data_IF_680143310265
#
_entry.id   IF_680143310265
#
_cell.length_a   1.000
_cell.length_b   1.000
_cell.length_c   1.000
_cell.angle_alpha   90.00
_cell.angle_beta   90.00
_cell.angle_gamma   90.00
#
_symmetry.space_group_name_H-M   'P 1'
#
loop_
_entity.id
_entity.type
_entity.pdbx_description
1 polymer ?
#
# COMPACT_ATOMS: atom_id res chain seq x y z
N UNK A 1 -11.62 -4.06 10.21
CA UNK A 1 -11.56 -5.37 9.10
C UNK A 1 -10.16 -5.14 8.54
N UNK A 2 -9.74 -6.68 8.95
CA UNK A 2 -8.62 -7.30 8.09
C UNK A 2 -8.68 -7.20 6.70
N UNK A 3 -7.48 -7.37 6.11
CA UNK A 3 -7.59 -7.78 4.65
C UNK A 3 -8.24 -9.07 3.85
N UNK A 4 -7.79 -10.13 4.34
CA UNK A 4 -8.58 -11.13 4.29
C UNK A 4 -10.43 -11.02 4.05
N UNK A 5 -10.82 -10.69 5.21
CA UNK A 5 -11.80 -10.57 5.14
C UNK A 5 -12.31 -9.53 4.01
N UNK A 6 -11.60 -8.34 3.74
CA UNK A 6 -11.82 -7.46 2.46
C UNK A 6 -12.20 -8.06 1.25
N UNK A 7 -10.88 -9.06 0.89
CA UNK A 7 -10.25 -9.45 -0.04
C UNK A 7 -11.54 -10.90 -0.19
N UNK A 8 -12.07 -11.39 0.71
CA UNK A 8 -12.76 -12.81 0.47
C UNK A 8 -12.25 -13.63 -0.13
N UNK A 9 -10.95 -13.68 0.55
CA UNK A 9 -10.41 -15.11 -0.06
C UNK A 9 -9.89 -14.81 -1.45
N UNK A 10 -10.31 -13.77 -2.22
CA UNK A 10 -9.57 -13.55 -3.65
C UNK A 10 -8.21 -12.54 -3.68
N UNK A 11 -7.17 -12.78 -3.77
CA UNK A 11 -6.09 -12.40 -3.72
C UNK A 11 -6.15 -11.61 -5.45
N UNK A 12 -4.95 -10.86 -5.07
CA UNK A 12 -4.53 -10.16 -6.64
C UNK A 12 -5.68 -9.29 -7.09
N UNK A 13 -5.31 -8.95 -8.40
CA UNK A 13 -5.89 -7.75 -9.04
C UNK A 13 -7.06 -8.12 -10.17
N UNK A 14 -7.67 -8.28 -9.69
CA UNK A 14 -8.73 -8.55 -11.23
C UNK A 14 -8.41 -7.46 -12.82
N UNK A 15 -8.68 -8.54 -13.63
CA UNK A 15 -8.46 -7.64 -15.35
C UNK A 15 -9.76 -7.20 -15.63
N UNK A 16 -10.03 -6.20 -16.15
CA UNK A 16 -11.27 -5.87 -16.89
C UNK A 16 -11.24 -5.91 -18.15
N UNK A 17 -12.47 -6.50 -18.86
CA UNK A 17 -11.86 -7.12 -19.99
C UNK A 17 -13.40 -6.73 -20.86
N UNK A 18 -13.23 -6.50 -22.26
CA UNK A 18 -14.19 -6.37 -23.52
C UNK A 18 -14.63 -6.91 -23.98
N UNK A 19 -15.92 -7.40 -24.87
CA UNK A 19 -16.23 -8.22 -25.92
C UNK A 19 -16.21 -7.42 -27.08
N UNK A 20 -15.63 -5.71 -27.30
CA UNK A 20 -16.27 -5.09 -28.26
C UNK A 20 -14.63 -5.23 -29.05
N UNK A 21 -15.16 -5.12 -30.44
CA UNK A 21 -13.81 -5.17 -31.11
C UNK A 21 -13.10 -3.65 -31.54
N UNK A 22 -13.95 -3.01 -31.40
CA UNK A 22 -12.98 -1.37 -31.90
C UNK A 22 -13.83 -0.56 -30.57
N UNK A 23 -12.92 0.43 -29.95
CA UNK A 23 -13.41 1.06 -29.19
C UNK A 23 -13.77 2.72 -30.12
N UNK A 24 -15.30 3.27 -29.66
CA UNK A 24 -15.66 4.38 -30.20
C UNK A 24 -16.67 5.04 -29.36
N UNK A 25 -16.81 6.47 -29.88
CA UNK A 25 -17.48 7.72 -29.56
C UNK A 25 -18.74 6.89 -28.64
N UNK A 26 -19.87 5.94 -29.58
CA UNK A 26 -21.07 5.38 -29.32
C UNK A 26 -21.07 4.05 -28.43
N UNK A 27 -19.79 3.87 -27.92
CA UNK A 27 -20.04 2.76 -27.08
C UNK A 27 -18.40 2.82 -26.23
N UNK A 28 -18.30 3.63 -26.09
CA UNK A 28 -16.99 3.94 -25.06
C UNK A 28 -17.47 4.09 -23.27
N UNK A 29 -19.01 4.27 -23.24
CA UNK A 29 -19.23 4.84 -22.35
C UNK A 29 -19.87 3.69 -21.47
N UNK A 30 -20.43 2.79 -22.33
CA UNK A 30 -20.59 1.64 -22.22
C UNK A 30 -19.56 0.78 -21.49
N UNK A 31 -18.35 0.69 -22.81
CA UNK A 31 -17.38 -0.01 -21.96
C UNK A 31 -16.75 0.08 -20.54
N UNK A 32 -16.06 1.48 -20.19
CA UNK A 32 -16.21 1.79 -19.30
C UNK A 32 -17.36 1.31 -17.86
N UNK A 33 -19.06 1.30 -18.01
CA UNK A 33 -19.91 1.37 -17.22
C UNK A 33 -19.42 -0.27 -17.10
N UNK A 34 -19.36 -0.73 -17.90
CA UNK A 34 -19.46 -2.32 -17.48
C UNK A 34 -18.57 -2.86 -17.23
N UNK A 35 -16.46 -2.45 -17.05
CA UNK A 35 -15.82 -2.35 -16.10
C UNK A 35 -15.17 -1.77 -14.75
N UNK A 36 -16.34 -0.69 -14.91
CA UNK A 36 -15.91 0.52 -13.36
C UNK A 36 -15.68 -0.36 -12.50
N UNK A 37 -16.69 -1.34 -12.22
CA UNK A 37 -16.94 -2.10 -10.87
C UNK A 37 -16.35 -2.94 -10.93
N UNK A 38 -15.44 -3.52 -11.58
CA UNK A 38 -14.20 -4.73 -11.49
C UNK A 38 -13.11 -3.32 -11.10
N UNK A 39 -13.08 -2.46 -11.82
CA UNK A 39 -11.67 -1.36 -10.86
C UNK A 39 -12.27 -1.26 -8.99
N UNK A 40 -13.44 -0.42 -8.99
CA UNK A 40 -13.57 -0.28 -7.86
C UNK A 40 -13.31 -1.00 -6.85
N UNK A 41 -13.77 -2.29 -7.24
CA UNK A 41 -13.22 -3.35 -6.37
C UNK A 41 -11.86 -3.48 -6.27
N UNK A 42 -10.70 -3.18 -6.93
CA UNK A 42 -9.63 -3.52 -7.30
C UNK A 42 -9.21 -1.87 -6.16
N UNK A 43 -9.74 -1.06 -6.98
CA UNK A 43 -9.37 0.10 -5.75
C UNK A 43 -9.26 0.10 -4.49
N UNK A 44 -10.64 -0.46 -3.95
CA UNK A 44 -10.64 -0.75 -2.20
C UNK A 44 -9.56 -1.38 -1.87
N UNK A 45 -8.73 -2.85 -2.37
CA UNK A 45 -7.94 -3.41 -2.31
C UNK A 45 -6.47 -2.46 -2.08
N UNK A 46 -6.42 -1.73 -3.73
CA UNK A 46 -5.23 -1.05 -3.43
C UNK A 46 -4.87 0.23 -2.47
N UNK A 47 -6.01 1.00 -2.09
CA UNK A 47 -6.02 1.76 -0.73
C UNK A 47 -5.60 1.17 -0.04
N UNK A 48 -6.23 -0.10 0.68
CA UNK A 48 -6.02 -0.50 1.80
C UNK A 48 -4.71 -1.13 2.08
N UNK A 49 -3.71 -1.52 0.39
CA UNK A 49 -2.18 -1.91 0.89
C UNK A 49 -1.86 -0.78 0.66
N UNK A 50 -1.68 0.61 0.03
CA UNK A 50 -1.32 1.27 -0.23
C UNK A 50 -1.10 1.41 1.55
N UNK A 51 -2.45 2.10 2.37
CA UNK A 51 -2.27 2.57 3.30
C UNK A 51 -1.06 1.57 4.54
N UNK A 52 -1.89 0.19 4.51
CA UNK A 52 -0.91 -0.61 5.10
C UNK A 52 0.43 -0.64 5.32
N UNK A 53 1.08 -0.41 3.88
CA UNK A 53 2.48 0.02 3.74
C UNK A 53 3.42 1.16 4.27
N UNK A 54 2.32 2.45 4.33
CA UNK A 54 2.19 3.13 4.83
C UNK A 54 2.59 3.46 6.60
N UNK A 55 1.64 2.40 7.09
CA UNK A 55 1.86 2.27 8.50
C UNK A 55 0.97 2.21 9.12
N UNK A 56 -0.63 2.33 8.28
CA UNK A 56 -1.88 2.52 9.24
C UNK A 56 -2.03 0.83 8.86
N UNK A 57 -2.01 0.25 10.24
CA UNK A 57 -2.30 -1.34 10.01
C UNK A 57 -3.22 -1.66 10.98
N UNK A 58 -3.73 -2.53 11.18
CA UNK A 58 -5.23 -3.36 11.98
C UNK A 58 -4.64 -3.06 13.48
N UNK A 59 -3.65 -3.73 14.16
CA UNK A 59 -2.70 -3.46 15.26
C UNK A 59 -3.04 -1.91 16.17
N UNK A 60 -3.39 -0.31 15.10
CA UNK A 60 -3.64 0.27 15.25
C UNK A 60 -4.84 0.64 16.31
N UNK A 61 -5.89 -0.45 15.75
CA UNK A 61 -7.75 -0.17 16.08
C UNK A 61 -7.49 -1.48 17.28
N UNK A 62 -6.92 -2.02 17.48
CA UNK A 62 -6.78 -2.75 18.70
C UNK A 62 -7.43 -2.09 19.58
N UNK A 63 -8.51 -2.97 19.85
CA UNK A 63 -9.19 -2.48 21.77
C UNK A 63 -9.15 -3.78 22.61
N UNK A 64 -8.68 -4.01 24.13
CA UNK A 64 -8.63 -4.74 24.46
C UNK A 64 -9.82 -4.50 25.71
N UNK A 65 -10.60 -5.73 26.10
CA UNK A 65 -11.64 -5.82 26.77
C UNK A 65 -10.95 -5.47 28.10
N UNK A 66 -10.01 -6.34 28.85
CA UNK A 66 -9.90 -6.64 29.67
C UNK A 66 -7.94 -5.78 30.23
N UNK A 67 -8.19 -4.71 31.31
CA UNK A 67 -6.71 -4.00 31.20
C UNK A 67 -6.59 -3.30 29.91
N UNK A 68 -7.63 -2.18 29.71
CA UNK A 68 -7.22 -1.53 28.72
C UNK A 68 -6.19 -0.38 28.49
N UNK A 69 -6.07 -0.16 29.94
CA UNK A 69 -4.84 1.22 30.29
C UNK A 69 -3.41 0.45 29.67
N UNK A 70 -3.41 -1.15 29.22
CA UNK A 70 -2.05 -1.82 29.08
C UNK A 70 -2.36 -2.14 27.25
N UNK A 71 -2.11 -1.31 27.12
CA UNK A 71 -2.63 -1.40 25.40
C UNK A 71 -1.82 -0.67 24.13
N UNK A 72 -0.73 -1.00 24.51
CA UNK A 72 1.01 -0.85 23.43
C UNK A 72 0.41 -1.12 22.04
N UNK A 73 0.39 -0.26 21.38
CA UNK A 73 0.35 -0.69 19.65
C UNK A 73 1.15 -0.28 18.75
N UNK A 74 1.68 -1.16 18.40
CA UNK A 74 3.21 -0.66 17.79
C UNK A 74 3.17 -1.28 16.34
N UNK A 75 3.62 -0.57 15.18
CA UNK A 75 3.93 -1.13 14.18
C UNK A 75 5.50 -1.29 13.85
N UNK A 76 5.46 -2.76 13.24
CA UNK A 76 6.84 -2.97 13.20
C UNK A 76 7.20 -2.97 11.13
N UNK A 77 7.28 -2.17 10.92
CA UNK A 77 6.44 -2.16 9.42
C UNK A 77 7.27 -2.55 8.24
N UNK A 78 7.44 -3.98 8.15
CA UNK A 78 7.90 -4.44 6.95
C UNK A 78 7.66 -4.74 6.07
N UNK A 79 6.22 -4.11 6.11
CA UNK A 79 5.76 -4.00 4.47
C UNK A 79 6.07 -3.11 3.89
N UNK A 80 6.42 -2.02 4.42
CA UNK A 80 7.56 -0.71 4.07
C UNK A 80 8.50 -0.92 3.53
N UNK A 81 9.44 -1.92 4.26
CA UNK A 81 10.90 -2.42 4.30
C UNK A 81 11.03 -3.32 3.00
N UNK A 82 9.81 -4.45 2.76
CA UNK A 82 9.73 -4.95 1.54
C UNK A 82 9.51 -4.36 -0.08
N UNK A 83 8.73 -3.27 0.43
CA UNK A 83 8.61 -2.52 -0.66
C UNK A 83 9.96 -1.51 -1.03
N UNK A 84 10.72 -1.32 -0.32
CA UNK A 84 11.67 -0.31 -0.38
C UNK A 84 12.80 -1.46 -1.61
N UNK A 85 12.87 -2.56 -0.18
CA UNK A 85 14.01 -2.99 -0.79
C UNK A 85 13.71 -3.74 -2.07
N UNK A 86 12.51 -4.26 -2.62
CA UNK A 86 12.38 -4.22 -4.57
C UNK A 86 12.36 -3.05 -4.83
N UNK A 87 11.79 -1.96 -4.70
CA UNK A 87 11.95 -0.91 -5.54
C UNK A 87 13.73 -0.89 -5.90
N UNK A 88 14.29 -0.69 -5.17
CA UNK A 88 15.77 -0.32 -4.98
C UNK A 88 16.34 -1.57 -6.00
N UNK A 89 16.53 -2.98 -5.86
CA UNK A 89 16.66 -3.78 -6.41
C UNK A 89 16.40 -3.75 -7.70
N UNK A 90 14.94 -2.84 -8.31
CA UNK A 90 14.92 -2.89 -9.95
C UNK A 90 15.00 -1.76 -10.45
N UNK A 91 15.04 -0.94 -9.85
CA UNK A 91 14.65 0.75 -10.18
C UNK A 91 15.89 1.06 -9.20
N UNK A 92 17.39 0.39 -8.67
CA UNK A 92 18.11 1.85 -7.97
C UNK A 92 19.48 2.28 -8.95
N UNK A 93 19.71 1.47 -10.02
CA UNK A 93 20.13 2.34 -11.08
C UNK A 93 19.47 2.98 -12.23
N UNK A 94 19.64 4.08 -12.68
CA UNK A 94 19.46 4.25 -14.20
C UNK A 94 19.03 3.39 -15.39
N UNK A 95 17.98 3.35 -15.72
CA UNK A 95 17.68 2.42 -17.25
C UNK A 95 18.41 3.00 -18.13
N UNK A 96 19.31 3.25 -18.79
CA UNK A 96 20.13 3.38 -20.28
C UNK A 96 19.58 2.78 -21.43
N UNK A 97 19.04 2.97 -22.53
CA UNK A 97 18.76 2.71 -24.16
C UNK A 97 19.94 2.77 -24.59
N UNK A 98 20.23 1.61 -24.93
CA UNK A 98 21.48 1.07 -26.06
C UNK A 98 21.41 0.89 -26.78
N UNK A 99 22.08 0.86 -28.41
CA UNK A 99 22.09 0.53 -29.69
C UNK A 99 22.38 -1.05 -29.72
N UNK A 100 21.40 -1.73 -30.81
CA UNK A 100 21.84 -2.91 -31.07
C UNK A 100 23.89 -2.92 -31.90
N UNK A 101 24.64 -3.67 -31.06
CA UNK A 101 26.30 -4.05 -31.96
C UNK A 101 25.92 -3.87 -34.02
N UNK A 102 26.63 -2.46 -34.24
CA UNK A 102 27.02 -2.29 -35.18
C UNK A 102 25.48 -1.25 -36.01
N UNK A 103 24.62 -0.58 -35.01
CA UNK A 103 23.93 0.58 -35.23
C UNK A 103 24.41 1.87 -36.18
N UNK A 104 23.89 2.83 -37.02
CA UNK A 104 24.69 3.20 -37.26
C UNK A 104 24.58 4.70 -36.69
N UNK A 105 25.90 5.84 -37.35
CA UNK A 105 26.33 6.87 -35.97
C UNK A 105 25.17 7.74 -35.93
N UNK A 106 23.99 7.89 -36.63
CA UNK A 106 22.67 8.21 -36.73
C UNK A 106 21.43 7.77 -35.21
N UNK A 107 21.79 6.46 -34.92
CA UNK A 107 20.54 5.62 -34.61
C UNK A 107 21.61 5.94 -33.16
N UNK A 108 22.82 6.28 -33.21
CA UNK A 108 23.58 6.20 -31.69
C UNK A 108 23.04 7.35 -31.27
N UNK A 109 23.12 8.62 -32.17
CA UNK A 109 22.94 9.61 -31.80
C UNK A 109 21.52 10.10 -31.53
N UNK A 110 20.53 9.45 -31.72
CA UNK A 110 18.89 9.60 -31.22
C UNK A 110 18.90 8.85 -30.40
N UNK A 111 19.68 7.72 -29.75
CA UNK A 111 19.32 6.79 -28.51
C UNK A 111 20.17 7.80 -27.82
N UNK A 112 20.89 7.91 -27.95
CA UNK A 112 22.02 9.91 -26.96
C UNK A 112 20.74 10.43 -26.30
N UNK A 113 20.03 11.29 -27.51
CA UNK A 113 19.26 12.41 -27.45
C UNK A 113 18.14 11.70 -26.82
N UNK A 114 17.57 10.71 -26.65
CA UNK A 114 16.31 9.81 -26.03
C UNK A 114 16.76 9.60 -24.37
N UNK A 115 17.95 9.04 -24.32
CA UNK A 115 18.52 9.05 -22.61
C UNK A 115 18.17 10.43 -22.11
N UNK A 116 19.15 11.65 -22.83
CA UNK A 116 18.82 13.11 -22.55
C UNK A 116 17.67 13.64 -22.12
N UNK A 117 16.46 12.84 -23.09
CA UNK A 117 15.23 13.50 -23.07
C UNK A 117 14.68 12.65 -21.70
N UNK A 118 15.13 11.67 -21.28
CA UNK A 118 14.97 11.03 -20.46
C UNK A 118 14.75 11.19 -19.01
N UNK A 119 16.36 11.68 -18.83
CA UNK A 119 16.97 12.37 -17.68
C UNK A 119 16.42 13.64 -17.26
N UNK A 120 16.13 14.31 -18.54
CA UNK A 120 15.39 15.76 -18.03
C UNK A 120 13.95 15.72 -17.62
N UNK A 121 12.98 14.62 -18.63
CA UNK A 121 11.90 14.07 -17.69
C UNK A 121 11.85 13.19 -15.99
N UNK A 122 12.88 12.88 -15.86
CA UNK A 122 13.10 12.59 -14.40
C UNK A 122 12.52 10.92 -14.57
N UNK A 123 12.89 10.17 -15.64
CA UNK A 123 12.48 8.90 -15.82
C UNK A 123 13.10 8.22 -14.50
N UNK A 124 13.84 8.04 -14.02
CA UNK A 124 14.54 7.63 -12.87
C UNK A 124 13.32 7.77 -11.92
N UNK A 125 13.13 8.45 -11.25
CA UNK A 125 12.18 8.66 -9.82
C UNK A 125 10.96 8.40 -10.50
N UNK A 126 10.92 8.51 -11.27
CA UNK A 126 8.90 7.95 -11.79
C UNK A 126 9.13 6.50 -11.90
N UNK A 127 10.24 5.59 -12.25
CA UNK A 127 10.24 4.00 -12.10
C UNK A 127 10.53 3.64 -10.56
N UNK A 128 11.12 4.30 -9.78
CA UNK A 128 11.33 4.59 -8.83
C UNK A 128 9.53 4.06 -8.23
N UNK A 129 8.96 5.44 -8.34
CA UNK A 129 8.00 5.38 -8.18
C UNK A 129 6.60 4.69 -8.47
N UNK A 130 7.08 4.38 -9.68
CA UNK A 130 6.21 2.64 -10.44
C UNK A 130 6.46 1.69 -9.62
N UNK A 131 7.76 1.32 -9.55
CA UNK A 131 7.96 0.38 -8.69
C UNK A 131 7.29 0.10 -7.09
N UNK A 132 7.49 1.25 -6.51
CA UNK A 132 6.62 1.06 -5.22
C UNK A 132 5.35 1.18 -5.11
N UNK A 133 4.91 1.55 -6.05
CA UNK A 133 3.08 1.23 -6.69
C UNK A 133 2.87 -0.35 -6.60
N UNK A 134 3.92 -1.28 -7.61
CA UNK A 134 3.87 -2.26 -8.52
C UNK A 134 3.71 -3.49 -7.33
N UNK A 135 4.71 -3.09 -6.11
CA UNK A 135 5.36 -3.94 -5.54
C UNK A 135 4.36 -3.53 -3.99
N UNK A 136 3.74 -2.92 -3.73
CA UNK A 136 2.89 -2.40 -2.71
C UNK A 136 1.04 -2.33 -2.84
N UNK A 137 0.56 -2.82 -4.14
CA UNK A 137 -0.31 -2.70 -4.49
C UNK A 137 -0.81 -3.33 -5.69
N UNK A 138 0.39 -4.55 -6.19
CA UNK A 138 0.10 -5.63 -7.33
C UNK A 138 0.01 -4.81 -8.39
N UNK A 139 0.17 -3.96 -8.80
CA UNK A 139 0.11 -3.14 -9.94
C UNK A 139 0.48 -1.65 -10.33
N UNK A 140 0.91 -1.18 -11.14
CA UNK A 140 1.19 -0.05 -11.06
C UNK A 140 0.91 0.88 -12.50
N UNK A 141 0.89 2.03 -12.83
CA UNK A 141 0.58 2.51 -14.42
C UNK A 141 1.66 3.29 -14.61
N UNK A 142 2.26 3.16 -16.23
CA UNK A 142 3.18 4.72 -16.64
C UNK A 142 2.62 5.59 -17.28
N UNK A 143 2.14 6.47 -17.58
CA UNK A 143 1.91 7.53 -18.24
C UNK A 143 2.56 8.55 -19.46
N UNK A 144 3.03 8.29 -20.34
CA UNK A 144 3.50 8.94 -21.52
C UNK A 144 2.88 9.99 -22.06
N UNK A 145 2.84 11.24 -21.81
CA UNK A 145 1.73 12.07 -22.81
C UNK A 145 2.97 13.29 -23.16
N UNK A 146 2.33 13.93 -24.40
CA UNK A 146 3.13 14.61 -25.41
C UNK A 146 2.88 15.82 -24.21
N UNK A 147 4.20 16.74 -24.01
CA UNK A 147 4.51 17.80 -23.17
C UNK A 147 3.71 19.05 -24.13
N UNK A 148 3.06 19.76 -24.10
CA UNK A 148 2.31 20.34 -24.71
C UNK A 148 2.54 21.84 -24.98
N UNK A 149 3.84 22.55 -24.15
CA UNK A 149 4.39 23.66 -23.82
C UNK A 149 6.54 23.13 -25.19
N UNK A 150 6.22 21.86 -25.51
CA UNK A 150 7.25 21.36 -26.13
C UNK A 150 7.37 22.34 -27.33
N UNK A 151 9.23 22.97 -27.52
CA UNK A 151 9.30 23.28 -28.96
C UNK A 151 10.84 23.05 -29.21
N UNK A 152 11.03 22.73 -30.92
CA UNK A 152 11.92 22.19 -31.31
C UNK A 152 13.38 22.55 -30.27
N UNK A 153 13.39 23.68 -30.40
CA UNK A 153 14.98 24.77 -29.36
C UNK A 153 14.35 25.04 -28.13
N UNK A 154 13.43 24.56 -27.68
CA UNK A 154 13.65 24.80 -25.94
C UNK A 154 13.47 23.37 -25.17
N UNK A 155 14.44 24.17 -24.30
CA UNK A 155 15.16 22.88 -23.01
C UNK A 155 14.08 21.92 -22.59
N UNK A 156 12.53 21.70 -23.13
CA UNK A 156 11.83 20.72 -22.18
C UNK A 156 12.23 19.97 -23.18
N UNK A 157 11.83 18.12 -22.94
CA UNK A 157 11.50 17.00 -23.51
C UNK A 157 10.14 16.74 -24.47
N UNK A 158 9.99 16.40 -25.13
CA UNK A 158 8.98 16.44 -26.04
C UNK A 158 7.74 15.77 -25.41
N UNK A 159 8.18 14.89 -24.35
CA UNK A 159 7.10 13.93 -23.67
C UNK A 159 7.07 14.16 -21.65
N UNK A 160 6.22 14.40 -21.44
CA UNK A 160 6.45 13.90 -19.85
C UNK A 160 5.78 13.09 -19.45
N UNK A 161 6.61 12.02 -18.08
CA UNK A 161 6.71 10.70 -17.74
C UNK A 161 5.39 11.30 -16.85
N UNK A 162 4.51 10.91 -15.82
CA UNK A 162 4.11 10.33 -15.07
C UNK A 162 3.85 8.94 -14.66
N UNK A 163 3.36 8.58 -13.16
CA UNK A 163 2.91 7.31 -12.36
C UNK A 163 1.23 7.72 -11.79
N UNK A 164 0.12 7.69 -12.49
CA UNK A 164 -0.89 8.04 -12.08
C UNK A 164 -1.21 6.71 -10.37
N UNK A 165 -2.22 7.25 -9.72
CA UNK A 165 -2.51 5.99 -8.37
C UNK A 165 -2.96 5.12 -9.19
N UNK A 166 -2.33 4.43 -8.59
CA UNK A 166 -3.36 2.80 -9.59
C UNK A 166 -4.55 2.67 -8.94
N UNK A 167 -5.40 3.42 -7.43
CA UNK A 167 -6.59 3.21 -7.12
C UNK A 167 -7.39 4.53 -8.27
N UNK A 168 -6.51 4.79 -9.22
CA UNK A 168 -7.26 6.15 -10.01
C UNK A 168 -7.29 5.74 -11.88
N UNK A 169 -7.09 4.51 -11.62
CA UNK A 169 -5.81 4.22 -13.40
C UNK A 169 -6.03 2.69 -13.25
N UNK A 170 -6.68 2.12 -14.75
CA UNK A 170 -6.93 0.82 -15.33
C UNK A 170 -6.89 1.04 -17.00
N UNK A 171 -6.58 -0.65 -16.84
CA UNK A 171 -6.85 -0.99 -18.48
C UNK A 171 -7.83 -1.40 -18.59
N UNK A 172 -8.73 -1.48 -19.74
CA UNK A 172 -9.35 -2.27 -20.41
C UNK A 172 -8.83 -3.47 -21.70
N UNK A 173 -8.95 -5.00 -21.24
CA UNK A 173 -8.03 -5.79 -22.07
C UNK A 173 -9.05 -6.36 -22.87
N UNK A 174 -8.68 -6.38 -24.86
CA UNK A 174 -9.79 -7.37 -24.98
C UNK A 174 -9.89 -8.80 -24.82
N UNK A 175 -11.05 -9.80 -24.34
CA UNK A 175 -11.31 -10.83 -24.31
C UNK A 175 -11.15 -11.71 -25.46
N UNK A 176 -10.52 -11.30 -26.59
CA UNK A 176 -10.42 -12.37 -27.88
C UNK A 176 -8.97 -12.45 -27.80
N UNK A 177 -7.88 -11.70 -27.58
CA UNK A 177 -6.96 -11.83 -27.86
C UNK A 177 -5.59 -11.14 -26.84
N UNK A 178 -6.55 -10.52 -25.83
CA UNK A 178 -5.61 -10.28 -24.04
C UNK A 178 -4.91 -8.55 -24.32
N UNK A 179 -5.10 -7.87 -25.64
CA UNK A 179 -4.78 -6.90 -25.57
C UNK A 179 -4.86 -5.70 -25.71
N UNK A 180 -4.23 -4.67 -24.75
CA UNK A 180 -5.17 -3.57 -23.94
C UNK A 180 -5.82 -2.65 -25.61
N UNK A 181 -7.22 -2.34 -25.42
CA UNK A 181 -7.82 -1.77 -25.86
C UNK A 181 -7.87 -0.51 -25.58
N UNK A 182 -7.98 -0.16 -24.07
CA UNK A 182 -8.40 1.12 -22.99
C UNK A 182 -7.63 1.42 -22.08
N UNK A 183 -7.11 2.48 -21.93
CA UNK A 183 -6.87 3.00 -20.73
C UNK A 183 -7.87 4.50 -20.18
N UNK A 184 -8.26 3.77 -18.58
CA UNK A 184 -9.30 4.94 -18.13
C UNK A 184 -8.59 5.19 -17.02
N UNK A 185 -8.52 6.98 -17.29
CA UNK A 185 -7.88 7.55 -15.95
C UNK A 185 -9.53 8.38 -15.21
N UNK A 186 -9.15 8.19 -14.06
CA UNK A 186 -10.35 8.87 -12.92
C UNK A 186 -9.86 9.92 -12.73
N UNK A 187 -10.20 10.92 -13.28
CA UNK A 187 -9.89 12.26 -12.22
C UNK A 187 -10.91 13.57 -12.07
N UNK A 188 -10.61 14.25 -11.17
CA UNK A 188 -11.38 15.54 -10.76
C UNK A 188 -10.98 16.45 -11.39
N UNK A 189 -11.98 17.07 -11.63
CA UNK A 189 -12.27 18.97 -12.14
C UNK A 189 -12.10 19.62 -10.92
N UNK A 190 -12.34 21.01 -11.09
CA UNK A 190 -11.77 21.86 -10.39
C UNK A 190 -12.95 22.02 -9.17
N UNK A 191 -14.07 21.96 -9.62
CA UNK A 191 -15.57 21.95 -9.14
C UNK A 191 -15.43 19.81 -8.12
N UNK A 192 -14.16 19.59 -8.13
CA UNK A 192 -14.86 18.21 -7.74
C UNK A 192 -15.05 16.90 -8.11
N UNK A 193 -15.53 17.31 -9.59
CA UNK A 193 -16.52 16.27 -9.84
C UNK A 193 -15.79 15.63 -10.87
N UNK A 194 -16.58 14.30 -10.80
CA UNK A 194 -15.33 13.32 -11.16
C UNK A 194 -15.78 13.21 -13.03
N UNK A 195 -14.58 12.75 -13.81
CA UNK A 195 -14.68 12.13 -15.00
C UNK A 195 -13.74 11.12 -15.15
N UNK A 196 -14.34 10.97 -16.52
CA UNK A 196 -13.06 9.74 -17.08
C UNK A 196 -12.53 10.34 -18.56
N UNK A 197 -10.50 10.06 -18.44
CA UNK A 197 -10.27 10.72 -19.34
C UNK A 197 -9.63 8.93 -19.58
N UNK A 198 -10.32 8.72 -21.18
CA UNK A 198 -9.78 7.68 -21.54
C UNK A 198 -8.63 7.11 -22.91
N UNK A 199 -8.00 6.34 -22.95
CA UNK A 199 -7.59 6.52 -25.01
C UNK A 199 -7.36 4.99 -24.96
N UNK A 200 -7.83 5.26 -26.51
CA UNK A 200 -7.66 4.00 -26.86
C UNK A 200 -6.61 4.08 -28.02
N UNK A 201 -6.27 3.36 -29.00
CA UNK A 201 -5.46 3.12 -29.77
C UNK A 201 -5.18 4.57 -31.00
N UNK A 202 -6.57 4.89 -31.12
CA UNK A 202 -6.32 5.87 -31.91
C UNK A 202 -7.20 6.81 -31.89
N UNK A 203 -7.97 7.34 -30.75
CA UNK A 203 -9.02 7.75 -30.45
C UNK A 203 -8.56 8.00 -28.60
N UNK A 204 -8.65 9.87 -28.35
CA UNK A 204 -9.11 10.09 -26.48
C UNK A 204 -10.65 10.18 -26.49
N UNK A 205 -11.52 9.90 -24.82
CA UNK A 205 -12.44 10.71 -25.07
C UNK A 205 -12.43 11.22 -23.38
N UNK A 206 -13.06 12.40 -23.10
CA UNK A 206 -13.57 12.55 -21.79
C UNK A 206 -15.06 11.96 -21.57
N UNK A 207 -15.09 11.69 -20.41
CA UNK A 207 -16.57 11.08 -20.14
C UNK A 207 -17.13 11.97 -18.85
N UNK A 208 -17.94 12.65 -18.89
CA UNK A 208 -18.27 13.24 -17.74
C UNK A 208 -20.03 13.05 -17.49
N UNK A 209 -20.09 12.70 -16.62
CA UNK A 209 -21.93 12.00 -16.09
C UNK A 209 -22.43 11.16 -17.30
N UNK A 210 -21.40 10.17 -17.49
CA UNK A 210 -21.86 9.24 -18.18
C UNK A 210 -22.33 9.73 -20.11
N UNK A 211 -21.76 10.85 -20.00
CA UNK A 211 -21.59 10.90 -21.45
C UNK A 211 -20.52 11.31 -22.10
N UNK A 212 -19.65 11.06 -23.38
CA UNK A 212 -19.09 12.02 -23.84
C UNK A 212 -19.21 13.15 -24.15
N UNK A 213 -18.07 14.38 -23.38
CA UNK A 213 -17.93 15.99 -23.70
C UNK A 213 -17.45 16.26 -24.71
N UNK A 214 -15.99 15.07 -24.46
CA UNK A 214 -15.29 15.83 -25.53
C UNK A 214 -14.50 14.51 -26.07
N UNK A 215 -14.45 14.45 -27.29
CA UNK A 215 -13.40 13.13 -27.87
C UNK A 215 -12.20 13.87 -29.15
N UNK A 216 -11.07 12.88 -29.90
CA UNK A 216 -10.39 13.32 -30.77
C UNK A 216 -9.47 12.10 -30.90
N UNK A 217 -8.61 12.81 -31.56
CA UNK A 217 -7.43 11.49 -32.33
C UNK A 217 -6.11 11.76 -31.15
N UNK A 218 -6.24 10.62 -31.05
CA UNK A 218 -4.93 9.95 -30.44
C UNK A 218 -3.57 10.18 -30.69
N UNK A 219 -2.78 10.92 -30.54
CA UNK A 219 -1.63 11.20 -31.56
C UNK A 219 -0.62 10.41 -31.42
N UNK A 220 -0.54 9.65 -29.97
CA UNK A 220 0.66 8.45 -29.80
C UNK A 220 1.07 7.55 -30.32
N UNK A 221 -0.41 7.00 -31.36
CA UNK A 221 0.14 5.76 -32.28
C UNK A 221 -0.36 4.93 -31.35
N UNK A 222 -0.50 4.89 -30.28
CA UNK A 222 -1.06 3.67 -29.23
C UNK A 222 -1.94 4.23 -28.44
N UNK A 223 -1.87 3.34 -26.68
CA UNK A 223 -2.47 3.45 -25.94
C UNK A 223 -1.18 4.17 -25.03
N UNK A 224 -1.12 5.56 -24.38
CA UNK A 224 -0.09 6.27 -24.14
C UNK A 224 -0.11 5.87 -22.46
N UNK A 225 -0.74 5.54 -21.64
CA UNK A 225 -0.84 4.27 -20.26
C UNK A 225 -0.96 3.00 -20.14
N UNK A 226 0.41 2.53 -19.62
CA UNK A 226 0.90 1.54 -19.75
C UNK A 226 0.78 0.48 -18.46
N UNK A 227 -0.31 -0.69 -18.32
CA UNK A 227 -0.14 -1.55 -16.80
C UNK A 227 1.15 -2.17 -16.50
N UNK A 228 1.69 -1.89 -15.57
CA UNK A 228 3.32 -2.68 -14.88
C UNK A 228 2.53 -3.33 -13.84
N UNK A 229 2.01 -4.96 -14.39
CA UNK A 229 1.37 -5.40 -13.00
C UNK A 229 3.14 -6.47 -12.36
N UNK A 230 2.85 -6.24 -10.62
CA UNK A 230 4.23 -7.38 -9.80
C UNK A 230 4.04 -8.23 -10.70
N UNK A 231 3.06 -9.25 -10.95
CA UNK A 231 2.92 -10.56 -11.57
C UNK A 231 2.07 -11.04 -12.04
N UNK A 232 1.86 -12.27 -12.72
CA UNK A 232 0.70 -12.64 -13.29
C UNK A 232 -0.43 -12.23 -12.82
N UNK A 233 -1.01 -12.52 -11.55
CA UNK A 233 -2.15 -12.43 -10.74
C UNK A 233 -2.23 -11.06 -10.35
N UNK A 234 -1.31 -10.07 -10.64
CA UNK A 234 -1.09 -9.19 -9.65
C UNK A 234 -1.16 -8.62 -8.63
N UNK A 235 -0.23 -9.88 -7.93
CA UNK A 235 -0.22 -10.39 -6.29
C UNK A 235 0.41 -8.80 -5.44
N UNK A 236 0.63 -8.52 -4.62
CA UNK A 236 1.13 -6.91 -4.20
C UNK A 236 2.30 -8.10 -2.97
N UNK A 237 3.43 -7.71 -3.05
CA UNK A 237 4.14 -8.27 -2.04
C UNK A 237 4.19 -8.05 -0.49
N UNK A 238 3.05 -7.31 0.19
CA UNK A 238 2.15 -6.79 0.99
C UNK A 238 1.81 -8.03 1.52
N UNK A 239 0.37 -7.90 0.41
CA UNK A 239 -0.80 -8.75 0.54
C UNK A 239 -0.67 -10.74 0.90
N UNK A 240 0.81 -10.48 0.15
CA UNK A 240 1.44 -12.27 0.20
C UNK A 240 1.56 -12.65 1.79
N UNK A 241 2.55 -11.60 2.35
CA UNK A 241 3.14 -11.83 3.64
C UNK A 241 2.32 -10.58 5.02
N UNK A 242 0.97 -10.38 4.05
CA UNK A 242 -0.30 -9.30 5.26
C UNK A 242 -0.23 -9.87 6.71
N UNK A 243 -0.50 -11.41 6.39
CA UNK A 243 -1.14 -12.01 8.02
C UNK A 243 0.27 -12.03 8.89
N UNK A 244 1.49 -12.40 8.35
CA UNK A 244 3.08 -12.32 9.28
C UNK A 244 3.33 -11.23 9.65
N UNK A 245 2.91 -10.44 8.89
CA UNK A 245 3.07 -8.61 9.62
C UNK A 245 2.24 -8.45 10.46
N UNK A 246 0.98 -8.58 10.53
CA UNK A 246 -0.25 -8.78 11.54
C UNK A 246 0.24 -9.24 12.64
N UNK A 247 0.87 -10.60 12.50
CA UNK A 247 1.19 -11.39 13.54
C UNK A 247 2.61 -11.01 14.40
N UNK A 248 3.68 -10.25 13.68
CA UNK A 248 4.79 -9.90 14.38
C UNK A 248 4.29 -8.38 14.90
N UNK A 249 3.39 -7.45 14.31
CA UNK A 249 2.58 -6.29 15.26
C UNK A 249 2.06 -6.55 16.65
N UNK A 250 1.11 -7.55 16.37
CA UNK A 250 0.64 -8.07 18.20
C UNK A 250 1.66 -8.79 18.61
N UNK A 251 2.73 -9.55 18.28
CA UNK A 251 3.50 -10.24 19.30
C UNK A 251 4.42 -8.80 19.92
N UNK A 252 4.99 -7.91 19.28
CA UNK A 252 5.68 -6.74 19.09
C UNK A 252 4.94 -5.77 20.49
N UNK A 253 3.44 -5.61 20.09
CA UNK A 253 2.54 -4.78 21.03
C UNK A 253 2.36 -5.60 22.48
N UNK A 254 2.03 -6.67 22.21
CA UNK A 254 1.74 -8.01 23.61
C UNK A 254 2.91 -8.13 24.40
N UNK A 255 4.49 -7.88 23.84
CA UNK A 255 5.52 -8.25 24.38
C UNK A 255 5.79 -6.86 25.03
N UNK A 256 5.32 -5.63 24.77
CA UNK A 256 5.31 -4.40 25.40
C UNK A 256 4.30 -4.34 26.50
N UNK A 257 3.32 -4.56 26.24
CA UNK A 257 2.12 -4.93 26.93
C UNK A 257 2.43 -5.86 28.44
N UNK A 258 3.24 -7.08 28.03
CA UNK A 258 3.50 -7.75 28.93
C UNK A 258 4.86 -7.04 29.91
N UNK A 259 5.96 -6.63 29.43
CA UNK A 259 7.06 -6.19 30.19
C UNK A 259 5.95 -4.80 31.16
N UNK A 260 5.09 -3.61 30.58
CA UNK A 260 4.49 -3.08 31.32
C UNK A 260 3.70 -3.59 32.77
N UNK A 261 2.82 -4.85 32.25
CA UNK A 261 2.24 -5.36 33.31
C UNK A 261 3.28 -6.24 34.79
N UNK A 262 4.16 -6.56 33.94
CA UNK A 262 5.34 -6.92 35.07
C UNK A 262 5.66 -6.06 36.07
N UNK A 263 5.83 -4.61 35.47
CA UNK A 263 6.47 -3.46 36.46
C UNK A 263 5.20 -2.85 37.51
N UNK A 264 3.95 -3.41 37.06
CA UNK A 264 2.36 -3.23 38.01
C UNK A 264 2.51 -4.78 38.70
N UNK A 265 3.66 -5.31 39.26
CA UNK A 265 3.22 -6.45 39.91
C UNK A 265 1.99 -6.19 41.35
N UNK A 266 1.42 -7.46 40.87
CA UNK A 266 0.22 -7.94 41.88
C UNK A 266 0.77 -8.12 43.37
N UNK A 267 0.13 -7.53 44.36
CA UNK A 267 0.39 -7.86 45.38
C UNK A 267 -1.17 -8.31 46.14
N UNK A 268 -0.34 -9.71 47.11
CA UNK A 268 -1.49 -10.74 47.61
C UNK A 268 -1.58 -10.82 48.36
N UNK A 269 -2.20 -10.53 49.55
CA UNK A 269 -2.64 -9.69 50.42
C UNK A 269 -3.21 -11.22 50.86
N UNK A 270 -2.77 -11.50 52.25
CA UNK A 270 -2.86 -13.19 53.23
C UNK A 270 -3.46 -12.06 54.96
N UNK A 271 -4.58 -12.93 55.04
CA UNK A 271 -5.24 -12.65 56.28
C UNK A 271 -5.17 -11.30 56.55
N UNK A 272 -4.98 -10.22 55.77
CA UNK A 272 -5.71 -9.33 55.86
C UNK A 272 -6.58 -8.06 55.29
N UNK A 273 -7.21 -7.22 55.80
CA UNK A 273 -8.55 -6.41 55.22
C UNK A 273 -7.60 -5.37 54.67
N UNK A 274 -7.27 -4.62 53.48
CA UNK A 274 -7.16 -3.66 52.63
C UNK A 274 -7.75 -3.14 52.00
N UNK A 275 -8.64 -2.01 52.35
CA UNK A 275 -9.43 -0.89 51.82
C UNK A 275 -9.07 -0.21 50.92
N UNK A 276 -9.58 -0.11 49.92
CA UNK A 276 -9.23 0.55 48.71
C UNK A 276 -8.27 1.78 48.54
N UNK A 277 -8.80 2.82 49.38
CA UNK A 277 -8.09 3.85 50.14
C UNK A 277 -7.08 4.12 50.44
N UNK A 278 -6.99 2.74 51.45
CA UNK A 278 -5.63 2.66 51.82
C UNK A 278 -4.43 1.55 50.81
N UNK A 279 -5.17 1.21 50.11
CA UNK A 279 -4.36 0.28 48.94
C UNK A 279 -3.81 1.43 48.16
N UNK A 280 -4.51 2.60 48.07
CA UNK A 280 -4.28 3.57 46.52
C UNK A 280 -3.10 4.57 47.35
N UNK A 281 -3.03 4.46 48.85
CA UNK A 281 -2.12 5.89 49.81
C UNK A 281 -0.32 4.56 49.61
N UNK A 282 -0.64 3.20 49.80
CA UNK A 282 0.55 2.22 50.29
C UNK A 282 1.13 2.11 48.77
N UNK A 283 0.52 2.36 47.38
CA UNK A 283 0.51 2.40 46.49
C UNK A 283 1.90 3.42 45.96
N UNK A 284 0.79 4.68 46.31
CA UNK A 284 1.88 6.01 46.14
C UNK A 284 3.04 6.31 47.24
N UNK A 285 3.04 5.87 48.52
CA UNK A 285 3.95 5.98 49.10
C UNK A 285 5.21 4.91 49.17
N UNK A 286 5.20 3.83 48.13
CA UNK A 286 6.19 2.85 47.86
C UNK A 286 6.03 1.74 49.44
N UNK A 287 5.50 1.82 50.23
CA UNK A 287 5.37 1.34 51.41
C UNK A 287 4.12 0.30 51.81
N UNK A 288 4.04 -0.76 52.29
CA UNK A 288 2.95 -1.65 52.69
C UNK A 288 3.38 -1.58 54.23
N UNK A 289 2.39 -1.32 54.69
CA UNK A 289 1.70 -1.42 56.31
C UNK A 289 0.66 -2.24 56.30
N UNK A 290 0.72 -3.84 56.95
CA UNK A 290 -0.50 -4.67 57.18
C UNK A 290 -0.63 -4.64 58.55
N UNK A 291 -2.12 -4.32 58.70
CA UNK A 291 -2.43 -4.61 60.03
C UNK A 291 -2.81 -5.90 59.99
N UNK A 292 -2.22 -6.89 61.71
CA UNK A 292 -2.39 -8.00 62.22
C UNK A 292 -3.86 -8.00 62.80
N UNK A 293 -4.66 -8.59 61.95
CA UNK A 293 -5.69 -9.46 62.63
C UNK A 293 -6.37 -10.20 63.78
N UNK A 294 -5.10 -10.33 64.29
CA UNK A 294 -5.10 -10.64 65.90
C UNK A 294 -5.61 -12.44 66.09
N UNK A 295 -5.85 -13.30 64.97
CA UNK A 295 -6.79 -14.37 64.85
C UNK A 295 -5.31 -15.55 64.95
N UNK A 296 -4.05 -15.23 65.21
CA UNK A 296 -2.76 -15.96 65.07
C UNK A 296 -2.45 -16.38 64.19
N UNK A 297 -2.81 -16.00 62.76
CA UNK A 297 -2.37 -16.10 62.00
C UNK A 297 -1.81 -15.37 61.30
N UNK A 298 -0.16 -15.79 60.58
CA UNK A 298 0.52 -14.70 60.31
C UNK A 298 0.02 -13.78 58.97
N UNK A 299 -0.10 -12.54 59.21
CA UNK A 299 -0.36 -11.97 58.05
C UNK A 299 1.18 -11.44 57.08
N UNK A 300 0.75 -11.69 55.86
CA UNK A 300 1.72 -11.70 54.72
C UNK A 300 1.14 -11.04 53.77
N UNK A 301 2.05 -10.43 52.83
CA UNK A 301 1.83 -10.07 51.42
C UNK A 301 3.40 -10.47 50.66
N UNK A 302 2.42 -10.96 49.43
CA UNK A 302 3.52 -11.49 48.70
C UNK A 302 3.47 -10.78 47.48
N UNK A 303 4.56 -10.36 47.09
CA UNK A 303 4.42 -9.42 45.45
C UNK A 303 4.25 -10.71 44.33
N UNK A 304 3.37 -11.00 43.44
CA UNK A 304 3.13 -11.75 42.53
C UNK A 304 4.00 -11.37 41.51
N UNK A 305 5.08 -11.66 40.81
CA UNK A 305 5.60 -11.64 39.38
C UNK A 305 5.62 -12.26 38.50
N UNK A 306 4.59 -11.97 37.48
CA UNK A 306 5.12 -13.19 36.35
C UNK A 306 6.16 -13.05 35.76
N UNK A 307 6.93 -14.08 35.80
CA UNK A 307 7.90 -14.36 35.36
C UNK A 307 8.19 -14.21 33.94
N UNK A 308 8.47 -13.41 33.23
CA UNK A 308 8.47 -12.92 32.09
C UNK A 308 9.89 -13.61 31.10
N UNK A 309 9.56 -14.95 30.42
CA UNK A 309 10.64 -15.55 29.96
C UNK A 309 10.95 -14.80 28.28
N UNK A 310 12.13 -14.52 29.13
CA UNK A 310 12.42 -13.59 27.84
C UNK A 310 13.56 -13.91 26.69
N UNK A 311 13.82 -15.01 27.07
CA UNK A 311 14.37 -16.43 26.12
C UNK A 311 13.74 -16.72 25.51
N UNK A 312 11.97 -17.25 25.68
CA UNK A 312 11.67 -17.93 24.73
C UNK A 312 10.44 -16.96 23.87
N UNK A 313 10.44 -15.62 24.46
CA UNK A 313 10.04 -14.30 23.53
C UNK A 313 11.15 -13.73 22.64
N UNK A 314 12.31 -14.28 22.89
CA UNK A 314 13.37 -13.72 21.70
C UNK A 314 13.53 -15.28 20.61
N UNK A 315 13.67 -16.12 21.09
CA UNK A 315 12.81 -17.53 20.11
C UNK A 315 11.66 -17.55 19.35
N UNK A 316 10.69 -17.23 19.76
CA UNK A 316 9.55 -16.83 19.41
C UNK A 316 10.13 -15.98 18.04
N UNK A 317 10.19 -14.90 18.47
CA UNK A 317 10.61 -13.66 17.49
C UNK A 317 11.47 -14.35 16.21
N UNK A 318 12.30 -14.80 16.86
CA UNK A 318 13.73 -15.77 15.72
C UNK A 318 12.88 -16.89 14.57
N UNK A 319 12.23 -17.34 15.28
CA UNK A 319 11.30 -18.35 14.57
C UNK A 319 10.41 -17.85 13.39
N UNK A 320 10.15 -16.07 13.80
CA UNK A 320 9.32 -15.74 12.97
C UNK A 320 10.15 -15.01 11.55
N UNK A 321 11.18 -14.50 11.94
CA UNK A 321 12.14 -13.68 10.84
C UNK A 321 12.76 -14.78 10.06
#
# INVERSE_FOLDING_TARGET
MNFVDLCRGEFGRKVAYTGVDRITPQNVVKVVSDTIGIHNRNRTLIDYLYRYMKGDQPILYRNKIVRPEVNNRVVENHAFETVKFKAGQICGEPIQYVCKKNADKKINEQVDLLNDYLDEANADARNIQRAIYQSATGTSYKAILKEEDWTKNGDLPPFRIFIPYPGDCYIVYSQRNGKPMLSVQILKDEDEQQYYLCYSKNQFFKITNGKVTEYGINGFGGIPIVECPNNHDRLSDVEIAITLFDAINKYQSDRLNGVEQFVQAFMKFKNCEVDENEFLKMVKLGAISVKDTGNGCQSDVELMTAELNQSESQVAKDDIY
#
